data_IF_859654988783
#
_entry.id   IF_859654988783
#
_cell.length_a   1.000
_cell.length_b   1.000
_cell.length_c   1.000
_cell.angle_alpha   90.00
_cell.angle_beta   90.00
_cell.angle_gamma   90.00
#
_symmetry.space_group_name_H-M   'P 1'
#
loop_
_entity.id
_entity.type
_entity.pdbx_description
1 polymer ?
#
# COMPACT_ATOMS: atom_id res chain seq x y z
N UNK A 1 -26.64 10.74 -14.54
CA UNK A 1 -25.37 10.75 -13.19
C UNK A 1 -24.49 11.65 -13.08
N UNK A 2 -25.02 11.73 -11.63
CA UNK A 2 -23.71 12.82 -10.62
C UNK A 2 -22.00 12.62 -11.03
N UNK A 3 -21.57 13.99 -11.34
CA UNK A 3 -20.35 14.01 -12.03
C UNK A 3 -19.47 13.49 -10.77
N UNK A 4 -19.78 13.60 -9.82
CA UNK A 4 -19.04 12.94 -8.91
C UNK A 4 -19.04 11.25 -8.37
N UNK A 5 -19.79 10.94 -8.92
CA UNK A 5 -20.00 9.64 -8.93
C UNK A 5 -18.87 8.76 -10.29
N UNK A 6 -18.80 9.36 -10.99
CA UNK A 6 -18.24 8.61 -12.59
C UNK A 6 -16.61 9.31 -12.16
N UNK A 7 -16.40 10.50 -11.18
CA UNK A 7 -14.73 10.65 -10.68
C UNK A 7 -14.39 9.50 -9.83
N UNK A 8 -15.61 9.19 -8.71
CA UNK A 8 -15.06 8.47 -7.66
C UNK A 8 -14.81 7.02 -8.35
N UNK A 9 -15.77 6.56 -9.52
CA UNK A 9 -15.53 5.30 -10.20
C UNK A 9 -14.48 4.85 -10.86
N UNK A 10 -14.01 6.22 -11.59
CA UNK A 10 -12.73 6.18 -12.41
C UNK A 10 -11.56 6.30 -11.60
N UNK A 11 -11.67 6.93 -10.22
CA UNK A 11 -10.37 7.26 -9.50
C UNK A 11 -10.29 5.71 -8.87
N UNK A 12 -11.07 5.10 -8.53
CA UNK A 12 -11.05 3.57 -7.05
C UNK A 12 -10.98 2.77 -8.61
N UNK A 13 -11.10 2.47 -9.43
CA UNK A 13 -10.83 1.21 -10.54
C UNK A 13 -9.18 1.52 -11.33
N UNK A 14 -8.83 3.17 -10.97
CA UNK A 14 -7.19 2.96 -11.37
C UNK A 14 -6.42 2.32 -10.28
N UNK A 15 -6.53 3.29 -8.69
CA UNK A 15 -6.12 2.85 -7.88
C UNK A 15 -6.13 1.65 -7.64
N UNK A 16 -7.08 1.27 -7.49
CA UNK A 16 -7.58 -0.28 -7.22
C UNK A 16 -6.28 -1.79 -7.96
N UNK A 17 -6.29 -0.88 -9.50
CA UNK A 17 -5.45 -1.80 -10.34
C UNK A 17 -3.94 -1.90 -10.57
N UNK A 18 -3.44 -0.06 -10.05
CA UNK A 18 -2.23 -0.17 -9.66
C UNK A 18 -1.87 -0.57 -8.23
N UNK A 19 -2.59 -1.14 -7.00
CA UNK A 19 -2.87 -1.59 -6.15
C UNK A 19 -2.64 -3.57 -6.26
N UNK A 20 -3.38 -3.78 -7.06
CA UNK A 20 -2.64 -5.09 -7.32
C UNK A 20 -1.82 -5.30 -8.17
N UNK A 21 -1.28 -4.60 -8.85
CA UNK A 21 -0.58 -4.74 -9.73
C UNK A 21 1.23 -4.70 -8.95
N UNK A 22 0.79 -3.64 -8.16
CA UNK A 22 2.29 -3.83 -7.47
C UNK A 22 2.22 -5.03 -6.36
N UNK A 23 1.12 -4.99 -5.86
CA UNK A 23 1.07 -5.89 -4.68
C UNK A 23 1.46 -7.64 -5.37
N UNK A 24 0.82 -7.35 -6.86
CA UNK A 24 1.73 -9.00 -7.12
C UNK A 24 2.82 -8.83 -7.51
N UNK A 25 3.58 -8.01 -7.68
CA UNK A 25 4.82 -7.89 -8.08
C UNK A 25 5.76 -7.86 -6.85
N UNK A 26 5.66 -7.51 -6.06
CA UNK A 26 6.06 -7.53 -4.54
C UNK A 26 5.85 -8.98 -4.25
N UNK A 27 4.91 -9.97 -4.90
CA UNK A 27 4.41 -11.24 -3.84
C UNK A 27 5.37 -11.78 -4.64
N UNK A 28 6.05 -11.78 -6.33
CA UNK A 28 6.78 -12.30 -6.85
C UNK A 28 8.19 -12.15 -6.47
N UNK A 29 8.44 -11.17 -5.84
CA UNK A 29 9.53 -10.69 -5.47
C UNK A 29 9.95 -11.46 -4.05
N UNK A 30 9.61 -11.37 -3.43
CA UNK A 30 9.16 -11.86 -2.37
C UNK A 30 9.04 -13.17 -2.21
N UNK A 31 8.46 -14.29 -3.05
CA UNK A 31 9.15 -15.51 -3.72
C UNK A 31 10.05 -15.85 -4.46
N UNK A 32 10.66 -15.17 -5.33
CA UNK A 32 11.83 -15.46 -5.83
C UNK A 32 12.87 -14.88 -5.64
N UNK A 33 12.64 -13.86 -4.92
CA UNK A 33 14.14 -13.05 -4.53
C UNK A 33 14.93 -12.53 -3.32
N UNK A 34 13.95 -13.31 -2.35
CA UNK A 34 13.84 -13.41 -0.57
C UNK A 34 15.37 -14.33 -0.88
N UNK A 35 16.70 -13.88 0.14
CA UNK A 35 17.50 -14.98 0.27
C UNK A 35 17.19 -15.63 1.65
N UNK A 36 17.96 -16.14 1.88
CA UNK A 36 17.44 -17.30 3.23
C UNK A 36 17.48 -16.35 4.06
N UNK A 37 18.58 -15.48 4.66
CA UNK A 37 18.85 -14.37 5.96
C UNK A 37 17.77 -13.25 5.72
N UNK A 38 16.00 -13.29 5.49
CA UNK A 38 15.58 -12.65 5.39
C UNK A 38 14.09 -13.00 5.73
N UNK A 39 14.07 -14.35 5.57
CA UNK A 39 12.72 -15.35 5.23
C UNK A 39 11.79 -14.43 6.08
N UNK A 40 12.29 -14.58 7.65
CA UNK A 40 11.03 -13.58 8.73
C UNK A 40 10.43 -12.56 7.97
N UNK A 41 11.15 -11.72 7.78
CA UNK A 41 10.78 -10.34 7.31
C UNK A 41 10.30 -10.78 5.98
N UNK A 42 10.46 -11.54 5.11
CA UNK A 42 9.70 -11.85 3.67
C UNK A 42 8.55 -12.38 3.94
N UNK A 43 8.44 -13.39 5.24
CA UNK A 43 6.57 -14.05 5.22
C UNK A 43 5.95 -12.65 5.76
N UNK A 44 6.23 -11.83 6.43
CA UNK A 44 5.57 -10.75 6.85
C UNK A 44 5.01 -9.56 5.50
N UNK A 45 5.87 -9.11 4.64
CA UNK A 45 6.38 -8.74 3.38
C UNK A 45 5.33 -9.77 2.59
N UNK A 46 5.22 -10.64 2.56
CA UNK A 46 4.31 -12.11 1.72
C UNK A 46 2.95 -11.58 2.05
N UNK A 47 3.22 -11.89 3.54
CA UNK A 47 1.19 -11.64 3.98
C UNK A 47 0.84 -10.22 3.72
N UNK A 48 1.38 -9.55 4.28
CA UNK A 48 1.06 -7.56 3.71
C UNK A 48 0.65 -7.94 2.52
N UNK A 49 1.72 -8.30 1.38
CA UNK A 49 1.26 -8.03 -0.14
C UNK A 49 0.11 -8.86 -0.49
N UNK A 50 -0.53 -9.88 -0.04
CA UNK A 50 -1.34 -10.90 0.00
C UNK A 50 -2.80 -10.53 0.42
N UNK A 51 -2.49 -9.72 1.54
CA UNK A 51 -3.29 -9.09 1.92
C UNK A 51 -4.29 -6.98 1.59
N UNK A 52 -3.21 -7.03 0.39
CA UNK A 52 -3.31 -5.99 0.19
C UNK A 52 -4.04 -6.07 -1.32
N UNK A 53 -3.27 -7.14 -1.87
CA UNK A 53 -4.14 -7.67 -3.24
C UNK A 53 -5.25 -7.93 -3.22
N UNK A 54 -5.48 -8.59 -2.12
CA UNK A 54 -6.91 -8.94 -1.75
C UNK A 54 -7.89 -7.84 -1.50
N UNK A 55 -7.20 -6.91 -0.82
CA UNK A 55 -8.05 -5.55 -0.80
C UNK A 55 -8.24 -5.31 -1.94
N UNK A 56 -7.65 -4.35 -2.97
CA UNK A 56 -7.72 -3.73 -4.05
C UNK A 56 -8.77 -5.18 -5.04
N UNK A 57 -9.26 -6.33 -5.32
CA UNK A 57 -9.43 -6.94 -5.88
C UNK A 57 -10.96 -6.91 -5.65
N UNK A 58 -11.12 -7.02 -4.11
CA UNK A 58 -12.37 -7.13 -3.43
C UNK A 58 -13.35 -4.98 -3.43
N UNK A 59 -12.17 -4.37 -3.26
CA UNK A 59 -12.61 -2.99 -3.48
C UNK A 59 -13.37 -2.78 -5.20
N UNK A 60 -12.41 -2.94 -5.70
CA UNK A 60 -12.29 -3.02 -7.28
C UNK A 60 -14.32 -3.64 -7.51
N UNK A 61 -14.19 -5.09 -7.22
CA UNK A 61 -15.54 -5.48 -7.38
C UNK A 61 -16.42 -5.07 -6.86
N UNK A 62 -16.62 -4.98 -5.39
CA UNK A 62 -17.39 -3.99 -4.30
C UNK A 62 -17.94 -2.93 -5.02
N UNK A 63 -16.96 -1.29 -5.30
CA UNK A 63 -17.13 -0.50 -5.82
C UNK A 63 -18.01 0.17 -5.00
N UNK A 64 -17.61 -0.21 -3.36
CA UNK A 64 -18.20 0.76 -2.12
C UNK A 64 -18.45 2.12 -2.56
N UNK A 65 -19.55 2.77 -2.03
CA UNK A 65 -19.97 4.04 -1.55
C UNK A 65 -20.81 4.14 -0.19
N UNK A 66 -20.08 4.96 0.23
CA UNK A 66 -20.37 5.32 2.03
C UNK A 66 -21.19 6.62 1.95
N UNK A 67 -22.44 6.60 2.53
CA UNK A 67 -23.33 7.97 2.72
C UNK A 67 -23.05 8.11 4.38
N UNK A 68 -22.66 9.25 4.83
CA UNK A 68 -22.99 9.09 6.60
C UNK A 68 -24.67 10.23 6.69
N UNK A 69 -25.83 9.72 7.38
CA UNK A 69 -27.20 10.22 7.64
C UNK A 69 -27.01 10.12 9.23
N UNK A 70 -26.37 11.62 9.96
CA UNK A 70 -26.66 11.71 10.91
C UNK A 70 -25.78 10.57 11.72
N UNK A 71 -26.53 9.61 12.55
CA UNK A 71 -25.72 8.42 13.42
C UNK A 71 -25.57 7.31 13.06
N UNK A 72 -25.95 7.17 11.24
CA UNK A 72 -25.79 5.83 10.65
C UNK A 72 -24.64 6.06 9.07
N UNK A 73 -24.17 4.93 8.35
CA UNK A 73 -23.49 5.17 7.99
C UNK A 73 -24.45 4.17 6.85
N UNK A 74 -24.84 4.54 6.00
CA UNK A 74 -25.34 3.44 4.66
C UNK A 74 -24.02 3.52 3.87
N UNK A 75 -23.88 1.88 2.97
CA UNK A 75 -22.97 1.65 2.38
C UNK A 75 -23.93 1.03 1.10
N UNK A 76 -23.71 1.88 0.06
CA UNK A 76 -24.21 1.20 -1.42
C UNK A 76 -23.03 0.90 -2.14
N UNK A 77 -23.28 -0.47 -2.61
CA UNK A 77 -22.30 -1.53 -3.94
C UNK A 77 -22.92 -1.64 -4.99
N UNK A 78 -21.92 -0.79 -5.73
CA UNK A 78 -22.07 -0.24 -7.20
C UNK A 78 -21.46 -1.13 -8.54
N UNK A 79 -20.42 -1.71 -7.40
CA UNK A 79 -19.51 -3.03 -8.99
C UNK A 79 -20.11 -4.08 -8.81
N UNK A 80 -19.41 -5.02 -9.77
CA UNK A 80 -19.38 -6.22 -9.99
C UNK A 80 -19.99 -7.51 -9.27
N UNK A 81 -19.72 -6.94 -7.85
CA UNK A 81 -19.83 -8.40 -6.65
C UNK A 81 -21.34 -8.55 -6.82
N UNK A 82 -22.70 -7.34 -7.57
CA UNK A 82 -23.99 -7.43 -7.23
C UNK A 82 -24.44 -8.56 -8.18
N UNK A 83 -23.98 -9.05 -9.72
CA UNK A 83 -24.04 -9.73 -10.32
C UNK A 83 -24.37 -11.84 -9.75
N UNK A 84 -23.56 -11.88 -8.69
CA UNK A 84 -23.56 -12.77 -7.72
C UNK A 84 -24.16 -12.88 -6.69
N UNK A 85 -24.56 -11.73 -6.05
CA UNK A 85 -25.79 -11.16 -4.80
C UNK A 85 -25.06 -10.14 -3.84
N UNK A 86 -26.22 -9.52 -2.79
CA UNK A 86 -25.75 -8.73 -2.07
C UNK A 86 -25.21 -9.04 -0.81
N UNK A 87 -25.21 -10.90 -0.78
CA UNK A 87 -24.77 -11.30 0.24
C UNK A 87 -23.08 -11.41 -0.08
N UNK A 88 -22.55 -11.66 -1.09
CA UNK A 88 -21.43 -11.58 -1.60
C UNK A 88 -20.90 -10.44 -1.47
N UNK A 89 -20.98 -9.02 -1.74
CA UNK A 89 -20.84 -8.10 -1.55
C UNK A 89 -20.48 -7.88 -0.09
N UNK A 90 -21.34 -8.13 0.68
CA UNK A 90 -21.33 -7.92 2.67
C UNK A 90 -20.26 -8.71 3.02
N UNK A 91 -19.97 -10.00 2.70
CA UNK A 91 -19.12 -10.71 2.93
C UNK A 91 -17.71 -10.27 2.88
N UNK A 92 -17.66 -10.23 1.47
CA UNK A 92 -16.06 -9.11 0.88
C UNK A 92 -15.97 -8.00 1.67
N UNK A 93 -17.06 -7.33 1.97
CA UNK A 93 -16.62 -6.19 2.62
C UNK A 93 -16.23 -6.46 4.05
N UNK A 94 -17.10 -7.40 5.01
CA UNK A 94 -16.76 -7.36 6.24
C UNK A 94 -15.47 -8.24 6.29
N UNK A 95 -14.75 -9.30 5.42
CA UNK A 95 -13.70 -10.00 4.99
C UNK A 95 -12.49 -8.67 5.34
N UNK A 96 -12.77 -7.85 4.15
CA UNK A 96 -11.30 -6.65 4.39
C UNK A 96 -11.62 -5.45 5.76
N UNK A 97 -12.49 -5.38 6.01
CA UNK A 97 -12.56 -4.40 7.00
C UNK A 97 -11.93 -5.35 8.89
N UNK A 98 -12.27 -6.40 8.73
CA UNK A 98 -11.74 -7.06 9.52
C UNK A 98 -10.25 -7.61 9.21
N UNK A 99 -9.41 -7.69 8.21
CA UNK A 99 -8.17 -7.96 8.19
C UNK A 99 -7.55 -6.68 8.26
N UNK A 100 -8.13 -5.57 7.53
CA UNK A 100 -7.39 -4.28 7.90
C UNK A 100 -7.37 -3.94 9.30
N UNK A 101 -8.68 -4.26 10.28
CA UNK A 101 -8.62 -3.82 11.89
C UNK A 101 -7.71 -4.57 12.24
N UNK A 102 -7.21 -5.79 12.40
CA UNK A 102 -6.59 -6.73 12.25
C UNK A 102 -4.91 -6.57 12.58
N UNK A 103 -4.57 -5.77 11.20
CA UNK A 103 -3.42 -5.57 10.78
C UNK A 103 -3.03 -4.18 11.95
N UNK A 104 -4.14 -3.08 11.61
CA UNK A 104 -3.71 -2.10 12.53
C UNK A 104 -3.64 -2.33 14.16
N UNK A 105 -4.12 -3.56 14.68
CA UNK A 105 -4.19 -3.71 16.05
C UNK A 105 -2.25 -4.30 16.27
N UNK A 106 -1.97 -5.14 15.35
CA UNK A 106 -0.87 -5.99 14.88
C UNK A 106 0.31 -4.50 15.40
N UNK A 107 0.50 -3.70 15.28
CA UNK A 107 1.30 -2.42 15.46
C UNK A 107 1.14 -1.97 17.16
N UNK A 108 0.13 -2.34 18.07
CA UNK A 108 -0.06 -2.32 19.15
C UNK A 108 0.86 -3.25 19.73
N UNK A 109 1.33 -4.24 18.97
CA UNK A 109 2.09 -5.42 19.95
C UNK A 109 3.72 -5.09 19.26
N UNK A 110 4.34 -5.01 20.51
CA UNK A 110 6.03 -4.55 21.03
C UNK A 110 6.68 -5.23 19.90
N UNK A 111 6.47 -6.40 18.62
CA UNK A 111 7.03 -7.45 17.66
C UNK A 111 7.85 -6.76 16.79
N UNK A 112 7.97 -5.89 15.88
CA UNK A 112 8.45 -5.73 14.90
C UNK A 112 8.90 -4.46 14.77
N UNK A 113 9.89 -3.61 15.33
CA UNK A 113 10.98 -2.94 15.48
C UNK A 113 10.98 -2.84 13.64
N UNK A 114 10.78 -3.40 12.88
CA UNK A 114 11.45 -3.89 11.22
C UNK A 114 10.57 -3.09 10.24
N UNK A 115 9.40 -2.79 10.85
CA UNK A 115 8.03 -2.34 9.71
C UNK A 115 8.09 -0.95 9.87
N UNK A 116 8.74 -0.17 10.48
CA UNK A 116 8.52 1.55 10.99
C UNK A 116 8.42 2.26 9.81
N UNK A 117 8.68 1.74 8.46
CA UNK A 117 8.18 2.79 7.55
C UNK A 117 6.80 2.61 6.40
N UNK A 118 6.45 1.76 7.27
CA UNK A 118 4.60 1.38 6.84
C UNK A 118 4.19 2.23 7.89
N UNK A 119 4.65 2.80 8.88
CA UNK A 119 4.32 3.76 10.28
C UNK A 119 3.77 5.23 10.03
N UNK A 120 3.50 5.41 8.90
CA UNK A 120 3.05 6.37 8.27
C UNK A 120 0.97 6.18 7.98
N UNK A 121 1.04 4.86 7.91
CA UNK A 121 -0.39 4.22 7.37
C UNK A 121 -1.35 4.98 8.59
N UNK A 122 -0.77 5.17 10.18
CA UNK A 122 -1.42 4.63 10.75
C UNK A 122 -1.78 6.86 11.07
N UNK A 123 -1.01 7.70 10.36
CA UNK A 123 -1.02 9.21 10.43
C UNK A 123 -2.17 9.57 9.47
N UNK A 124 -2.15 8.90 7.91
CA UNK A 124 -3.00 9.01 7.14
C UNK A 124 -4.35 8.55 7.61
N UNK A 125 -4.82 7.23 8.34
CA UNK A 125 -5.86 6.33 8.92
C UNK A 125 -6.31 7.72 9.96
N UNK A 126 -5.53 8.05 10.59
CA UNK A 126 -5.79 9.33 11.96
C UNK A 126 -6.39 10.85 11.10
N UNK A 127 -6.03 11.19 9.99
CA UNK A 127 -6.10 11.99 9.41
C UNK A 127 -7.76 11.92 8.84
N UNK A 128 -8.27 10.77 8.15
CA UNK A 128 -9.08 10.13 7.67
C UNK A 128 -10.26 9.97 8.70
N UNK A 129 -9.65 9.56 10.09
CA UNK A 129 -10.99 9.84 11.11
C UNK A 129 -11.18 11.27 11.77
N UNK A 130 -9.94 11.60 11.86
CA UNK A 130 -10.26 13.17 12.22
C UNK A 130 -11.11 13.84 10.96
N UNK A 131 -10.96 13.96 9.81
CA UNK A 131 -11.97 14.23 8.53
C UNK A 131 -13.20 14.16 8.90
N UNK A 132 -13.52 12.40 9.08
CA UNK A 132 -14.67 12.26 8.93
C UNK A 132 -15.51 12.94 10.91
N UNK A 133 -14.84 12.59 11.31
CA UNK A 133 -15.07 13.51 12.52
C UNK A 133 -15.96 15.19 12.39
N UNK A 134 -15.03 15.76 11.67
CA UNK A 134 -15.18 17.61 11.81
C UNK A 134 -16.44 17.42 10.90
N UNK A 135 -16.70 16.22 9.64
CA UNK A 135 -17.90 16.09 8.46
C UNK A 135 -18.80 15.70 9.47
N UNK A 136 -18.93 15.35 10.62
CA UNK A 136 -20.32 14.86 11.42
C UNK A 136 -20.52 16.03 12.53
N UNK A 137 -19.73 16.74 12.99
CA UNK A 137 -19.81 17.71 13.83
C UNK A 137 -20.98 19.16 13.10
N UNK A 138 -21.00 18.78 11.83
CA UNK A 138 -21.74 19.23 10.77
C UNK A 138 -21.16 21.15 9.98
N UNK A 139 -19.79 20.82 10.07
CA UNK A 139 -19.00 21.69 10.20
C UNK A 139 -19.21 22.31 8.17
N UNK A 140 -18.98 20.93 7.92
CA UNK A 140 -18.68 20.77 5.81
C UNK A 140 -19.75 19.44 5.52
N UNK A 141 -20.99 19.44 5.22
CA UNK A 141 -21.24 18.32 4.44
C UNK A 141 -21.49 18.36 3.02
N UNK A 142 -20.36 17.82 2.65
CA UNK A 142 -20.51 17.84 0.85
C UNK A 142 -19.47 16.59 0.86
N UNK A 143 -20.45 16.15 -0.24
CA UNK A 143 -20.18 14.85 -1.01
C UNK A 143 -18.82 14.47 -1.67
N UNK A 144 -17.97 15.70 -1.47
CA UNK A 144 -16.50 15.79 -1.69
C UNK A 144 -15.66 15.02 -1.10
N UNK A 145 -16.24 15.64 0.50
CA UNK A 145 -15.49 15.25 2.04
C UNK A 145 -15.55 13.07 1.86
N UNK A 146 -16.64 13.41 1.76
CA UNK A 146 -16.81 11.18 2.10
C UNK A 146 -16.16 10.84 0.71
N UNK A 147 -15.98 11.70 -0.25
CA UNK A 147 -15.03 10.89 -1.17
C UNK A 147 -13.90 11.04 -1.22
N UNK A 148 -13.13 11.92 -0.53
CA UNK A 148 -12.00 12.15 -0.35
C UNK A 148 -11.69 10.92 1.17
N UNK A 149 -12.13 10.61 1.76
CA UNK A 149 -11.75 9.58 2.69
C UNK A 149 -11.79 8.23 2.40
N UNK A 150 -12.83 8.23 0.89
CA UNK A 150 -12.77 6.94 0.36
C UNK A 150 -11.45 6.90 -0.43
N UNK A 151 -10.89 7.81 -1.66
CA UNK A 151 -9.45 7.97 -2.25
C UNK A 151 -8.18 7.82 -1.66
N UNK A 152 -8.76 8.40 0.11
CA UNK A 152 -7.49 8.32 1.02
C UNK A 152 -7.61 6.57 1.56
N UNK A 153 -8.42 6.12 1.87
CA UNK A 153 -8.58 4.56 1.18
C UNK A 153 -7.81 3.40 0.57
N UNK A 154 -7.86 4.10 -0.69
CA UNK A 154 -7.59 3.48 -1.58
C UNK A 154 -6.77 3.32 -2.02
N UNK A 155 -5.59 4.60 -1.61
CA UNK A 155 -3.98 4.68 -1.95
C UNK A 155 -3.42 3.79 -1.54
N UNK A 156 -3.40 3.64 0.20
CA UNK A 156 -2.48 2.60 1.22
C UNK A 156 -2.30 1.68 0.69
N UNK A 157 -2.98 0.66 -0.05
CA UNK A 157 -2.67 -0.66 -0.23
C UNK A 157 -2.00 -0.44 -1.31
N UNK A 158 -1.42 0.69 -2.17
CA UNK A 158 -0.48 1.16 -3.64
C UNK A 158 0.31 1.56 -2.78
N UNK A 159 0.48 2.58 -2.12
CA UNK A 159 1.58 2.84 -1.27
C UNK A 159 2.67 1.84 -0.29
N UNK A 160 2.15 1.08 0.28
CA UNK A 160 2.84 -0.23 1.03
C UNK A 160 3.26 -0.83 -0.15
N UNK A 161 3.29 -1.55 -1.14
CA UNK A 161 4.21 -2.10 -1.87
C UNK A 161 5.46 -1.48 -2.19
N UNK A 162 4.92 -0.06 -2.61
CA UNK A 162 5.77 0.75 -3.33
C UNK A 162 6.90 0.96 -2.48
N UNK A 163 6.71 1.42 -1.50
CA UNK A 163 7.74 1.63 0.11
C UNK A 163 8.35 0.46 0.31
N UNK A 164 7.91 -0.79 0.32
CA UNK A 164 8.64 -2.16 0.16
C UNK A 164 9.74 -2.18 -0.86
N UNK A 165 9.20 -1.76 -2.20
CA UNK A 165 10.14 -2.12 -3.34
C UNK A 165 10.75 -0.97 -3.22
N UNK A 166 10.91 0.29 -2.74
CA UNK A 166 12.04 0.87 -2.85
C UNK A 166 12.94 0.81 -1.80
N UNK A 167 12.50 0.69 -0.55
CA UNK A 167 13.24 0.64 1.24
C UNK A 167 14.42 -0.57 1.00
N UNK A 168 13.68 -1.70 0.12
CA UNK A 168 14.59 -3.09 -0.09
C UNK A 168 15.26 -3.33 -0.86
N UNK A 169 16.59 -3.36 -0.63
CA UNK A 169 17.84 -3.24 -1.38
C UNK A 169 18.14 -4.28 -2.20
N UNK A 170 17.52 -5.51 -2.35
CA UNK A 170 17.10 -6.96 -2.75
C UNK A 170 16.05 -6.80 -3.55
N UNK A 171 15.39 -6.56 -3.60
CA UNK A 171 14.25 -5.94 -4.37
C UNK A 171 14.53 -5.22 -5.65
N UNK A 172 14.75 -3.42 -5.14
CA UNK A 172 15.38 -2.78 -6.21
C UNK A 172 16.57 -3.48 -7.41
N UNK A 173 16.99 -4.28 -7.04
CA UNK A 173 18.29 -4.98 -8.06
C UNK A 173 17.56 -6.10 -8.68
N UNK A 174 16.51 -6.50 -7.67
CA UNK A 174 16.37 -7.43 -8.49
C UNK A 174 15.33 -6.98 -9.89
N UNK A 175 14.51 -5.66 -9.59
CA UNK A 175 13.59 -4.89 -10.44
C UNK A 175 14.03 -4.26 -11.76
N UNK A 176 15.78 -3.78 -11.36
CA UNK A 176 16.64 -2.99 -12.44
C UNK A 176 17.22 -3.88 -13.12
N UNK A 177 17.12 -5.43 -12.84
CA UNK A 177 17.31 -6.77 -13.52
C UNK A 177 16.80 -7.24 -14.35
N UNK A 178 15.54 -7.09 -14.22
CA UNK A 178 14.13 -7.27 -15.08
C UNK A 178 13.62 -6.05 -16.41
N UNK A 179 14.51 -5.17 -15.89
CA UNK A 179 13.97 -3.61 -16.75
C UNK A 179 15.06 -4.04 -18.17
N UNK A 180 14.11 -3.14 -19.31
CA UNK A 180 14.99 -3.32 -20.60
C UNK A 180 15.97 -2.39 -20.54
N UNK A 181 17.14 -2.68 -21.06
CA UNK A 181 18.48 -1.75 -21.34
C UNK A 181 18.47 -0.80 -21.32
N UNK A 182 17.29 0.00 -22.37
CA UNK A 182 16.85 0.85 -22.50
C UNK A 182 16.21 1.96 -21.53
N UNK A 183 15.39 1.81 -20.67
CA UNK A 183 15.16 2.44 -19.29
C UNK A 183 16.54 2.42 -17.98
N UNK A 184 17.29 1.45 -18.48
CA UNK A 184 18.22 1.20 -17.64
C UNK A 184 19.12 2.75 -17.51
N UNK A 185 19.32 3.11 -18.60
CA UNK A 185 20.25 4.47 -19.38
C UNK A 185 19.33 5.57 -18.36
N UNK A 186 18.07 6.11 -18.24
CA UNK A 186 17.05 6.70 -17.83
C UNK A 186 17.51 6.75 -16.49
N UNK A 187 17.41 5.85 -15.39
CA UNK A 187 18.01 5.50 -13.94
C UNK A 187 18.94 6.26 -13.42
N UNK A 188 18.78 7.37 -12.84
CA UNK A 188 20.32 8.27 -12.00
C UNK A 188 21.23 7.21 -11.62
N UNK A 189 22.20 6.59 -12.12
CA UNK A 189 23.54 5.95 -11.34
C UNK A 189 23.60 7.54 -10.26
N UNK A 190 22.94 6.48 -9.16
CA UNK A 190 23.77 7.19 -7.97
C UNK A 190 25.43 6.80 -7.86
N UNK A 191 26.30 7.49 -7.84
CA UNK A 191 27.69 7.25 -7.60
C UNK A 191 28.18 6.58 -6.48
N UNK A 192 28.87 5.11 -7.35
CA UNK A 192 29.66 4.51 -6.39
C UNK A 192 31.30 5.08 -7.05
N UNK A 193 31.84 6.17 -5.95
CA UNK A 193 32.88 7.05 -5.94
C UNK A 193 34.13 5.74 -5.23
N UNK A 194 34.47 4.47 -6.29
CA UNK A 194 35.51 3.76 -5.99
C UNK A 194 36.88 4.33 -5.19
N UNK A 195 37.09 4.85 -3.95
CA UNK A 195 38.46 5.05 -3.40
C UNK A 195 39.08 3.71 -3.43
N UNK A 196 39.50 3.62 -4.72
CA UNK A 196 41.01 2.86 -4.18
C UNK A 196 42.54 3.63 -3.84
N UNK A 197 42.64 3.19 -2.78
CA UNK A 197 43.57 3.45 -2.07
C UNK A 197 44.93 2.27 -2.14
N UNK A 198 45.17 2.13 -2.33
CA UNK A 198 46.63 1.06 -2.79
C UNK A 198 47.67 1.10 -1.49
N UNK A 199 47.32 -0.44 -0.82
CA UNK A 199 48.61 -0.20 0.06
C UNK A 199 49.85 -0.20 -0.87
N UNK A 200 50.90 0.09 -0.26
CA UNK A 200 52.25 -0.04 -0.59
C UNK A 200 52.90 0.79 0.54
N UNK A 201 54.10 -0.24 1.29
CA UNK A 201 55.24 -0.14 2.19
C UNK A 201 56.55 0.66 1.53
N UNK A 202 56.35 1.35 3.02
CA UNK A 202 57.89 1.36 3.13
C UNK A 202 58.31 1.57 4.48
N UNK A 203 59.04 0.60 5.11
CA UNK A 203 59.57 0.55 6.64
C UNK A 203 60.61 2.00 7.06
N UNK A 204 60.50 2.19 8.46
CA UNK A 204 61.43 2.48 9.74
C UNK A 204 62.40 3.31 9.38
N UNK A 205 63.29 3.85 10.53
CA UNK A 205 63.11 3.27 11.99
C UNK A 205 63.31 4.27 13.23
N UNK A 206 62.92 4.09 14.68
CA UNK A 206 63.64 4.40 15.96
C UNK A 206 63.90 5.59 16.35
N UNK A 207 63.36 5.93 16.98
CA UNK A 207 63.77 6.07 18.69
C UNK A 207 62.90 5.99 19.37
#
# INVERSE_FOLDING_TARGET
>A
MSYVKVVTIVFHTICDSFGMLFNLTLLYLVAFRTPSQFKAYAILIGNSAVTDFVACFSACLIQQRMVPIKSSLIYFSHGPCRMIGTEFCYIMYAFISKILSLRNLGFLLPIFQALTIQAMLPVVFFVSVVCYGCAQIGFYRHPFLETFILMTLSTFPVLSPLISMYFIKPYRKAILNCLPRTLKKIAPSTEEGSAKTDVNATSAPIL
#
